data_IF_009929628981
#
_entry.id   IF_009929628981
#
_cell.length_a   1.000
_cell.length_b   1.000
_cell.length_c   1.000
_cell.angle_alpha   90.00
_cell.angle_beta   90.00
_cell.angle_gamma   90.00
#
_symmetry.space_group_name_H-M   'P 1'
#
loop_
_entity.id
_entity.type
_entity.pdbx_description
1 polymer ?
#
# COMPACT_ATOMS: atom_id res chain seq x y z
N UNK A 1 -9.97 -27.45 9.45
CA UNK A 1 -9.78 -26.49 9.84
C UNK A 1 -10.35 -24.73 9.16
N UNK A 2 -10.53 -23.89 9.46
CA UNK A 2 -10.99 -22.57 8.90
C UNK A 2 -9.84 -21.52 8.79
N UNK A 3 -8.85 -21.74 8.33
CA UNK A 3 -7.47 -21.08 7.82
C UNK A 3 -8.18 -19.38 7.78
N UNK A 4 -8.10 -18.92 8.63
CA UNK A 4 -8.74 -17.16 8.44
C UNK A 4 -7.44 -16.74 7.97
N UNK A 5 -8.05 -16.57 6.99
CA UNK A 5 -6.81 -15.47 6.06
C UNK A 5 -6.15 -14.68 7.04
N UNK A 6 -4.83 -14.16 6.80
CA UNK A 6 -4.67 -13.08 7.81
C UNK A 6 -4.66 -12.02 7.15
N UNK A 7 -5.81 -11.09 7.84
CA UNK A 7 -6.04 -10.15 7.46
C UNK A 7 -5.13 -9.29 7.71
N UNK A 8 -4.67 -8.20 6.93
CA UNK A 8 -3.29 -7.20 7.54
C UNK A 8 -4.23 -6.58 8.34
N UNK A 9 -3.65 -6.96 9.55
CA UNK A 9 -4.05 -5.89 11.41
C UNK A 9 -3.84 -4.78 10.38
N UNK A 10 -4.06 -3.71 11.33
CA UNK A 10 -3.48 -2.22 11.53
C UNK A 10 -1.94 -1.96 11.86
N UNK A 11 -1.55 -3.16 12.23
CA UNK A 11 -0.31 -3.57 12.98
C UNK A 11 1.15 -4.01 12.18
N UNK A 12 0.40 -4.21 10.80
CA UNK A 12 1.43 -4.96 9.86
C UNK A 12 2.04 -3.86 9.42
N UNK A 13 3.56 -4.33 9.16
CA UNK A 13 4.69 -2.99 8.60
C UNK A 13 4.22 -2.59 7.26
N UNK A 14 3.76 -3.53 5.98
CA UNK A 14 3.25 -2.84 5.02
C UNK A 14 1.97 -1.85 5.09
N UNK A 15 0.83 -2.00 6.02
CA UNK A 15 0.12 -0.55 5.99
C UNK A 15 0.70 0.46 6.42
N UNK A 16 1.49 0.47 7.76
CA UNK A 16 2.34 1.53 8.01
C UNK A 16 3.63 2.06 7.33
N UNK A 17 4.32 1.09 6.52
CA UNK A 17 5.15 1.84 5.24
C UNK A 17 3.60 2.23 3.90
N UNK A 18 3.07 2.42 3.83
CA UNK A 18 1.48 2.67 2.99
C UNK A 18 1.42 4.19 3.44
N UNK A 19 1.02 4.23 4.57
CA UNK A 19 0.26 5.37 5.22
C UNK A 19 1.22 6.35 5.44
N UNK A 20 2.89 5.98 5.94
CA UNK A 20 3.73 6.59 6.20
C UNK A 20 4.40 7.84 4.44
N UNK A 21 4.33 6.82 3.54
CA UNK A 21 4.32 7.12 2.46
C UNK A 21 3.47 8.49 1.60
N UNK A 22 2.28 8.10 2.12
CA UNK A 22 0.89 8.79 2.40
C UNK A 22 1.25 10.39 2.82
N UNK A 23 1.46 10.27 4.05
CA UNK A 23 2.10 11.67 5.05
C UNK A 23 3.08 12.34 4.11
N UNK A 24 4.21 11.45 3.81
CA UNK A 24 5.22 12.49 2.78
C UNK A 24 4.61 12.95 1.81
N UNK A 25 4.01 12.31 0.82
CA UNK A 25 3.75 12.79 0.16
C UNK A 25 2.65 13.97 0.19
N UNK A 26 1.80 14.11 1.08
CA UNK A 26 1.12 15.31 1.52
C UNK A 26 1.60 16.25 2.36
N UNK A 27 2.85 15.94 2.98
CA UNK A 27 3.72 16.94 3.62
C UNK A 27 4.59 17.71 2.60
N UNK A 28 4.80 17.10 1.14
CA UNK A 28 5.82 17.92 0.28
C UNK A 28 4.60 18.34 -0.51
N UNK A 29 3.51 18.47 -0.57
CA UNK A 29 2.74 18.86 -1.33
C UNK A 29 2.31 20.28 -0.05
N UNK A 30 2.42 19.97 1.06
CA UNK A 30 1.93 21.36 1.86
C UNK A 30 3.02 22.18 2.11
N UNK A 31 3.76 21.94 2.03
CA UNK A 31 5.75 22.45 1.72
C UNK A 31 5.53 23.11 0.63
N UNK A 32 5.23 22.65 -0.55
CA UNK A 32 5.25 23.19 -1.55
C UNK A 32 6.51 22.92 -2.20
N UNK A 33 6.53 21.43 -1.94
CA UNK A 33 8.05 20.79 -3.00
C UNK A 33 7.83 21.18 -4.27
N UNK A 34 9.22 20.51 -5.28
CA UNK A 34 8.84 20.28 -6.22
C UNK A 34 7.82 19.47 -6.86
N UNK A 35 7.34 19.89 -7.99
CA UNK A 35 6.09 18.64 -9.01
C UNK A 35 6.66 17.62 -8.82
N UNK A 36 8.20 17.42 -9.32
CA UNK A 36 9.21 15.92 -9.53
C UNK A 36 8.77 15.53 -7.98
N UNK A 37 9.50 15.91 -7.20
CA UNK A 37 9.63 15.11 -6.11
C UNK A 37 8.00 14.84 -5.23
N UNK A 38 6.99 15.61 -5.38
CA UNK A 38 5.74 15.34 -5.43
C UNK A 38 5.38 13.99 -6.16
N UNK A 39 5.39 13.35 -7.11
CA UNK A 39 5.17 13.32 -8.31
C UNK A 39 5.74 12.19 -7.96
N UNK A 40 6.94 11.62 -7.80
CA UNK A 40 7.47 10.85 -7.14
C UNK A 40 6.88 9.94 -5.86
N UNK A 41 6.69 10.91 -5.21
CA UNK A 41 6.61 10.68 -3.49
C UNK A 41 4.80 10.07 -4.02
N UNK A 42 4.42 10.49 -4.82
CA UNK A 42 3.05 9.57 -5.25
C UNK A 42 2.49 8.41 -5.74
N UNK A 43 3.85 8.36 -6.52
CA UNK A 43 4.27 6.64 -6.92
C UNK A 43 4.47 5.92 -6.33
N UNK A 44 5.68 6.19 -4.77
CA UNK A 44 5.99 5.28 -4.10
C UNK A 44 4.79 5.03 -3.28
N UNK A 45 3.76 6.21 -2.81
CA UNK A 45 2.43 5.92 -2.14
C UNK A 45 1.58 4.82 -2.73
N UNK A 46 1.56 5.20 -4.02
CA UNK A 46 1.00 4.35 -4.66
C UNK A 46 0.75 2.52 -4.93
N UNK A 47 2.62 2.46 -5.25
CA UNK A 47 3.24 1.58 -5.15
C UNK A 47 2.74 0.76 -3.85
N UNK A 48 3.17 1.11 -2.85
CA UNK A 48 2.72 0.54 -1.36
C UNK A 48 1.20 0.13 -1.10
N UNK A 49 0.54 1.38 -1.35
CA UNK A 49 -0.91 0.62 -1.09
C UNK A 49 -1.22 -0.59 -2.31
N UNK A 50 -0.80 -0.81 -3.51
CA UNK A 50 -1.06 -1.63 -4.47
C UNK A 50 0.07 -2.95 -3.78
N UNK A 51 0.87 -3.02 -3.10
CA UNK A 51 1.04 -3.98 -2.48
C UNK A 51 0.64 -5.04 -1.43
N UNK A 52 -0.24 -3.44 -0.58
CA UNK A 52 -1.44 -3.74 0.80
C UNK A 52 -2.10 -4.86 -0.08
N UNK A 53 -3.20 -4.44 -1.12
CA UNK A 53 -3.76 -4.49 -2.01
C UNK A 53 -3.46 -6.09 -2.26
N UNK A 54 -2.36 -6.74 -3.07
CA UNK A 54 -1.83 -8.04 -3.23
C UNK A 54 -1.98 -8.42 -2.30
N UNK A 55 -1.32 -8.36 -1.22
CA UNK A 55 -1.06 -8.68 0.02
C UNK A 55 -2.53 -9.57 0.73
N UNK A 56 -3.09 -8.62 0.70
CA UNK A 56 -4.72 -8.95 1.00
C UNK A 56 -5.20 -9.99 0.24
N UNK A 57 -5.41 -9.70 -0.86
CA UNK A 57 -5.91 -10.55 -2.06
C UNK A 57 -5.31 -12.06 -1.52
N UNK A 58 -3.96 -11.61 -1.62
CA UNK A 58 -3.28 -13.53 -1.63
C UNK A 58 -3.74 -13.52 0.29
N UNK A 59 -3.55 -12.62 1.13
CA UNK A 59 -4.16 -13.61 2.31
C UNK A 59 -5.24 -13.67 2.67
N UNK A 60 -6.33 -13.28 2.15
CA UNK A 60 -7.35 -13.68 2.01
C UNK A 60 -8.18 -14.80 1.39
N UNK A 61 -7.47 -15.54 1.02
CA UNK A 61 -7.48 -16.55 0.33
C UNK A 61 -8.08 -16.48 -1.28
N UNK A 62 -6.75 -16.41 -2.12
CA UNK A 62 -6.07 -16.45 -3.10
C UNK A 62 -7.31 -17.57 -4.13
N UNK A 63 -8.20 -16.67 -4.80
CA UNK A 63 -9.39 -17.06 -5.75
C UNK A 63 -8.98 -16.58 -7.11
N UNK A 64 -7.99 -15.55 -7.72
CA UNK A 64 -7.28 -14.92 -8.39
C UNK A 64 -6.95 -16.51 -9.31
N UNK A 65 -7.80 -17.62 -9.64
CA UNK A 65 -7.17 -18.82 -11.02
C UNK A 65 -6.73 -18.14 -11.94
N UNK A 66 -5.92 -18.86 -12.59
CA UNK A 66 -5.02 -18.91 -13.52
C UNK A 66 -5.62 -17.58 -14.53
N UNK A 67 -5.16 -16.42 -15.06
CA UNK A 67 -5.16 -15.74 -16.18
C UNK A 67 -4.58 -16.51 -17.47
N UNK A 68 -5.49 -17.13 -17.89
CA UNK A 68 -5.23 -17.44 -19.39
C UNK A 68 -6.19 -16.67 -20.45
#
# INVERSE_FOLDING_TARGET
>A
MKCKPPILFPDHPMYTDAVDAMKRYHEAQASGESAEEVERLRLIAESQFQAVTDYQLKALGGLAGPVH
#
